data_IF_968747695980
#
_entry.id   IF_968747695980
#
_cell.length_a   1.000
_cell.length_b   1.000
_cell.length_c   1.000
_cell.angle_alpha   90.00
_cell.angle_beta   90.00
_cell.angle_gamma   90.00
#
_symmetry.space_group_name_H-M   'P 1'
#
loop_
_entity.id
_entity.type
_entity.pdbx_description
1 polymer ?
#
# COMPACT_ATOMS: atom_id res chain seq x y z
N UNK A 1 4.48 26.64 36.73
CA UNK A 1 3.25 25.95 37.17
C UNK A 1 2.49 25.11 35.93
N UNK A 2 2.40 24.36 36.05
CA UNK A 2 1.72 23.64 34.38
C UNK A 2 0.06 23.58 35.08
N UNK A 3 -0.55 23.78 33.61
CA UNK A 3 -2.11 23.02 33.42
C UNK A 3 -1.80 22.35 32.16
N UNK A 4 -1.12 20.70 32.81
CA UNK A 4 -1.82 19.80 31.98
C UNK A 4 -3.28 19.31 32.46
N UNK A 5 -4.20 20.10 31.08
CA UNK A 5 -4.98 19.22 30.87
C UNK A 5 -5.43 18.34 30.06
N UNK A 6 -5.26 17.27 29.83
CA UNK A 6 -5.81 16.68 28.40
C UNK A 6 -7.61 17.16 28.38
N UNK A 7 -7.78 17.80 27.62
CA UNK A 7 -8.62 18.26 27.86
C UNK A 7 -9.60 17.31 26.22
N UNK A 8 -10.03 16.16 26.23
CA UNK A 8 -10.32 15.19 25.51
C UNK A 8 -11.13 15.85 24.35
N UNK A 9 -11.46 15.95 23.31
CA UNK A 9 -11.82 16.39 21.61
C UNK A 9 -12.91 16.26 22.07
N UNK A 10 -13.67 14.80 22.52
CA UNK A 10 -14.88 15.11 22.99
C UNK A 10 -15.73 15.72 24.13
N UNK A 11 -15.06 16.18 24.76
CA UNK A 11 -15.18 16.95 26.01
C UNK A 11 -15.66 18.31 25.67
N UNK A 12 -14.81 18.95 24.91
CA UNK A 12 -14.89 20.42 24.17
C UNK A 12 -16.00 20.45 23.19
N UNK A 13 -16.08 19.16 22.18
CA UNK A 13 -17.06 19.49 21.59
C UNK A 13 -18.57 19.53 22.55
N UNK A 14 -19.04 18.57 23.22
CA UNK A 14 -19.72 18.26 24.49
C UNK A 14 -19.96 19.75 24.93
N UNK A 15 -19.12 20.27 25.52
CA UNK A 15 -19.12 21.81 25.80
C UNK A 15 -19.27 22.67 25.39
N UNK A 16 -19.25 22.75 23.51
CA UNK A 16 -19.76 23.52 22.35
C UNK A 16 -21.00 23.33 22.14
N UNK A 17 -21.76 21.97 22.17
CA UNK A 17 -22.74 21.99 22.06
C UNK A 17 -24.20 22.06 22.88
N UNK A 18 -23.66 22.11 24.25
CA UNK A 18 -24.27 22.31 25.52
C UNK A 18 -24.78 23.96 25.70
N UNK A 19 -23.33 24.59 25.18
CA UNK A 19 -23.11 26.01 24.63
C UNK A 19 -24.06 26.87 23.96
N UNK A 20 -24.38 25.94 23.01
CA UNK A 20 -25.51 25.69 21.76
C UNK A 20 -26.52 25.51 22.15
N UNK A 21 -26.82 26.44 23.30
CA UNK A 21 -28.66 26.41 23.03
C UNK A 21 -29.16 27.56 22.02
N UNK A 22 -30.27 27.44 21.52
CA UNK A 22 -30.74 28.41 20.30
C UNK A 22 -31.10 29.19 21.43
N UNK A 23 -30.14 30.19 21.66
CA UNK A 23 -30.22 32.02 21.46
C UNK A 23 -30.51 32.36 20.41
N UNK A 24 -31.71 33.48 20.09
CA UNK A 24 -32.49 34.04 18.87
C UNK A 24 -31.46 34.32 18.09
N UNK A 25 -31.32 33.62 17.05
CA UNK A 25 -30.47 33.64 15.67
C UNK A 25 -31.22 34.95 15.35
N UNK A 26 -30.14 36.04 15.58
CA UNK A 26 -30.31 37.40 14.79
C UNK A 26 -30.41 36.95 13.12
N UNK A 27 -31.27 37.64 12.99
CA UNK A 27 -31.37 37.22 11.33
C UNK A 27 -30.26 37.29 10.41
N UNK A 28 -29.84 36.22 9.86
CA UNK A 28 -28.53 36.12 9.72
C UNK A 28 -28.26 37.63 8.65
N UNK A 29 -27.11 38.60 8.56
CA UNK A 29 -27.20 39.88 7.64
C UNK A 29 -27.22 39.51 6.39
N UNK A 30 -28.42 39.89 5.84
CA UNK A 30 -28.55 39.59 4.13
C UNK A 30 -27.78 40.61 4.01
N UNK A 31 -26.55 40.86 3.61
CA UNK A 31 -25.69 41.68 2.73
C UNK A 31 -26.49 41.50 1.58
N UNK A 32 -26.95 42.48 1.14
CA UNK A 32 -27.75 42.27 -0.69
C UNK A 32 -25.91 42.58 -1.38
N UNK A 33 -25.35 41.85 -1.50
CA UNK A 33 -24.27 41.40 -2.53
C UNK A 33 -24.24 41.70 -4.00
N UNK A 34 -24.67 43.14 -4.19
CA UNK A 34 -24.46 43.40 -6.17
C UNK A 34 -23.33 42.90 -6.34
N UNK A 35 -23.57 42.00 -7.14
CA UNK A 35 -22.60 41.31 -7.71
C UNK A 35 -21.73 42.37 -8.60
N UNK A 36 -22.88 43.24 -9.27
CA UNK A 36 -23.08 43.91 -10.37
C UNK A 36 -22.00 45.54 -9.94
N UNK A 37 -22.18 45.82 -9.05
CA UNK A 37 -21.78 46.80 -8.06
C UNK A 37 -19.56 46.05 -7.68
N UNK A 38 -19.94 45.22 -7.45
CA UNK A 38 -18.90 44.65 -6.90
C UNK A 38 -17.82 44.27 -8.43
N UNK A 39 -18.83 44.02 -9.61
CA UNK A 39 -17.86 43.87 -10.87
C UNK A 39 -17.70 45.60 -11.39
N UNK A 40 -18.50 46.33 -11.31
CA UNK A 40 -18.53 47.50 -11.85
C UNK A 40 -17.12 48.56 -10.54
N UNK A 41 -16.65 48.13 -9.48
CA UNK A 41 -15.37 48.35 -8.95
C UNK A 41 -14.59 48.18 -8.76
N UNK A 42 -14.51 46.56 -9.16
CA UNK A 42 -13.41 46.16 -9.73
C UNK A 42 -12.34 46.75 -11.11
N UNK A 43 -13.54 47.29 -11.84
CA UNK A 43 -13.06 47.76 -12.95
C UNK A 43 -12.83 49.31 -13.11
N UNK A 44 -13.65 49.85 -12.46
CA UNK A 44 -13.41 51.08 -12.12
C UNK A 44 -11.76 52.02 -11.91
N UNK A 45 -11.04 50.74 -11.39
CA UNK A 45 -9.42 50.55 -11.62
C UNK A 45 -9.22 51.47 -9.76
N UNK A 46 -10.01 51.45 -9.15
CA UNK A 46 -9.58 51.97 -7.56
C UNK A 46 -9.25 50.98 -6.84
N UNK A 47 -9.66 49.64 -7.24
CA UNK A 47 -9.44 48.34 -6.56
C UNK A 47 -7.88 47.91 -7.56
N UNK A 48 -6.72 48.17 -7.28
CA UNK A 48 -5.03 47.78 -7.70
C UNK A 48 -4.88 46.48 -7.12
N UNK A 49 -5.29 45.28 -7.74
CA UNK A 49 -4.79 43.88 -7.51
C UNK A 49 -3.88 44.28 -8.38
N UNK A 50 -2.59 44.28 -7.75
CA UNK A 50 -0.76 44.42 -8.10
C UNK A 50 -0.93 42.99 -8.33
N UNK A 51 -1.38 42.40 -9.73
CA UNK A 51 -1.51 40.82 -9.56
C UNK A 51 0.25 40.64 -10.13
N UNK A 52 1.00 41.07 -10.63
CA UNK A 52 2.53 40.84 -10.85
C UNK A 52 3.32 41.18 -9.02
N UNK A 53 2.81 41.88 -8.19
CA UNK A 53 3.42 41.25 -6.45
C UNK A 53 2.96 40.07 -5.87
N UNK A 54 1.26 39.96 -6.27
CA UNK A 54 0.87 38.73 -6.00
C UNK A 54 1.59 37.71 -6.19
N UNK A 55 1.01 37.31 -7.64
CA UNK A 55 2.04 36.37 -8.68
C UNK A 55 3.34 36.29 -8.65
N UNK A 56 4.13 37.22 -8.23
CA UNK A 56 5.61 36.70 -7.40
C UNK A 56 5.72 36.42 -5.75
N UNK A 57 4.62 36.78 -4.95
CA UNK A 57 4.66 36.28 -3.54
C UNK A 57 4.17 34.57 -3.34
N UNK A 58 3.13 34.22 -4.54
CA UNK A 58 2.88 33.27 -4.53
C UNK A 58 3.51 31.93 -5.19
N UNK A 59 4.58 33.03 -5.78
CA UNK A 59 5.97 31.96 -6.36
C UNK A 59 6.76 31.30 -5.73
N UNK A 60 6.79 32.49 -4.69
CA UNK A 60 7.51 32.39 -3.32
C UNK A 60 7.66 31.67 -2.61
N UNK A 61 6.16 31.73 -2.05
CA UNK A 61 5.63 30.86 -1.19
C UNK A 61 5.98 29.20 -1.54
N UNK A 62 5.31 29.10 -3.03
CA UNK A 62 5.39 27.64 -3.71
C UNK A 62 6.83 26.88 -3.72
N UNK A 63 7.83 27.57 -4.16
CA UNK A 63 8.71 27.13 -3.76
C UNK A 63 9.60 26.22 -3.25
N UNK A 64 8.98 27.05 -2.07
CA UNK A 64 9.43 26.61 -0.46
C UNK A 64 8.92 24.98 -0.18
N UNK A 65 7.38 25.23 -0.18
CA UNK A 65 6.20 23.74 -0.80
C UNK A 65 6.76 22.71 -1.63
N UNK A 66 7.72 23.55 -2.77
CA UNK A 66 8.08 22.48 -4.12
C UNK A 66 9.34 21.39 -3.36
N UNK A 67 10.30 22.42 -2.51
CA UNK A 67 11.55 21.89 -1.73
C UNK A 67 11.02 21.00 -0.64
N UNK A 68 10.49 20.95 -0.12
CA UNK A 68 9.51 20.16 1.09
C UNK A 68 8.53 18.75 0.19
N UNK A 69 8.33 18.91 -0.46
CA UNK A 69 7.76 18.17 -1.08
C UNK A 69 8.27 17.17 -1.92
N UNK A 70 9.39 17.53 -2.52
CA UNK A 70 10.60 16.54 -3.29
C UNK A 70 11.74 16.17 -2.18
N UNK A 71 11.41 16.32 -0.98
CA UNK A 71 11.87 15.97 -0.05
C UNK A 71 11.23 14.79 0.30
N UNK A 72 10.03 14.72 0.48
CA UNK A 72 9.38 14.02 1.07
C UNK A 72 9.10 12.57 0.23
N UNK A 73 9.09 13.07 -1.13
CA UNK A 73 8.87 12.22 -2.24
C UNK A 73 9.90 11.24 -2.22
N UNK A 74 11.64 11.84 -1.86
CA UNK A 74 12.28 11.07 -2.10
C UNK A 74 12.55 10.40 -0.74
N UNK A 75 12.21 10.89 0.21
CA UNK A 75 12.40 9.72 1.65
C UNK A 75 11.01 8.21 1.17
N UNK A 76 10.01 8.55 0.39
CA UNK A 76 9.65 7.64 0.00
C UNK A 76 9.74 6.74 -0.95
N UNK A 77 10.53 7.00 -1.67
CA UNK A 77 11.02 6.50 -2.50
C UNK A 77 12.12 5.63 -2.28
N UNK A 78 13.07 5.91 -1.17
CA UNK A 78 13.70 5.80 -0.67
C UNK A 78 13.93 4.69 0.44
N UNK A 79 12.34 4.69 1.35
CA UNK A 79 11.78 3.37 2.00
C UNK A 79 11.41 2.50 0.64
N UNK A 80 10.47 2.88 0.27
CA UNK A 80 10.11 1.63 -1.24
C UNK A 80 11.20 1.24 -1.61
N UNK A 81 12.60 1.54 -1.94
CA UNK A 81 13.24 1.02 -2.15
C UNK A 81 14.26 0.07 -1.24
N UNK A 82 14.47 0.50 -0.17
CA UNK A 82 14.50 -0.56 1.22
C UNK A 82 13.73 -1.68 1.16
N UNK A 83 12.24 -1.27 0.92
CA UNK A 83 10.96 -2.54 0.72
C UNK A 83 11.43 -3.63 -0.11
N UNK A 84 11.76 -2.98 -1.32
CA UNK A 84 11.99 -3.96 -2.47
C UNK A 84 13.22 -4.97 -2.51
N UNK A 85 14.10 -4.17 -1.63
CA UNK A 85 15.29 -5.37 -1.41
C UNK A 85 15.15 -6.63 -0.48
N UNK A 86 13.67 -6.18 0.06
CA UNK A 86 13.59 -7.26 0.90
C UNK A 86 12.25 -8.18 0.24
N UNK A 87 12.21 -8.35 -1.27
CA UNK A 87 11.87 -9.63 -2.19
C UNK A 87 12.44 -10.53 -1.88
N UNK A 88 11.95 -11.78 -1.39
CA UNK A 88 12.74 -13.29 -1.07
C UNK A 88 13.18 -13.71 -2.73
N UNK A 89 13.59 -13.88 -2.86
CA UNK A 89 14.36 -14.70 -4.48
C UNK A 89 13.50 -15.88 -4.60
N UNK A 90 12.76 -15.48 -5.98
CA UNK A 90 11.56 -16.57 -6.28
C UNK A 90 12.03 -17.60 -5.92
N UNK A 91 11.18 -18.81 -5.55
CA UNK A 91 11.93 -20.33 -5.45
C UNK A 91 12.07 -20.64 -7.16
N UNK A 92 13.45 -21.12 -6.85
CA UNK A 92 13.93 -21.89 -8.23
C UNK A 92 13.15 -22.56 -8.70
N UNK A 93 12.88 -23.08 -9.98
CA UNK A 93 12.35 -24.23 -10.94
C UNK A 93 12.88 -25.36 -11.43
N UNK A 94 14.53 -24.83 -11.08
CA UNK A 94 15.43 -26.28 -11.47
C UNK A 94 15.02 -27.17 -10.96
N UNK A 95 14.91 -28.68 -11.37
CA UNK A 95 14.31 -29.75 -11.25
C UNK A 95 15.60 -30.48 -10.15
N UNK A 96 16.87 -30.05 -10.25
CA UNK A 96 17.51 -30.62 -9.23
C UNK A 96 17.19 -30.42 -7.95
N UNK A 97 17.37 -29.09 -7.64
CA UNK A 97 16.92 -28.06 -6.84
C UNK A 97 15.44 -28.95 -5.93
N UNK A 98 14.70 -29.38 -7.00
CA UNK A 98 12.96 -29.74 -6.59
C UNK A 98 13.26 -30.81 -5.95
N UNK A 99 13.96 -31.87 -6.44
CA UNK A 99 14.37 -33.52 -6.61
C UNK A 99 14.94 -33.18 -4.77
N UNK A 100 16.13 -32.57 -4.82
CA UNK A 100 16.78 -32.54 -3.25
C UNK A 100 15.23 -32.35 -1.92
N UNK A 101 14.60 -30.83 -2.46
CA UNK A 101 13.38 -30.53 -1.90
C UNK A 101 12.51 -31.75 -1.51
N UNK A 102 12.47 -32.19 -2.25
CA UNK A 102 11.39 -33.71 -2.12
C UNK A 102 11.78 -34.49 -1.27
N UNK A 103 13.45 -34.36 -1.07
CA UNK A 103 14.09 -35.55 -0.72
C UNK A 103 14.14 -37.10 -1.52
N UNK A 104 13.95 -37.20 -2.78
CA UNK A 104 13.86 -37.89 -3.45
C UNK A 104 15.14 -39.49 -3.47
N UNK A 105 15.80 -38.70 -3.01
CA UNK A 105 16.65 -39.63 -3.29
C UNK A 105 17.14 -41.19 -2.20
N UNK A 106 16.72 -40.43 -0.49
CA UNK A 106 15.80 -41.61 0.34
C UNK A 106 15.09 -41.97 0.06
N UNK A 107 13.93 -41.97 -0.58
CA UNK A 107 12.58 -42.16 -0.48
C UNK A 107 12.01 -43.71 -0.93
N UNK A 108 11.43 -43.85 -0.37
CA UNK A 108 10.30 -45.29 -0.34
C UNK A 108 9.66 -45.39 -0.80
N UNK A 109 8.99 -46.37 -1.62
CA UNK A 109 8.32 -46.21 -2.45
C UNK A 109 6.31 -45.69 -1.43
N UNK A 110 6.49 -46.48 -0.51
CA UNK A 110 5.55 -45.74 -0.07
C UNK A 110 5.27 -44.61 0.97
N UNK A 111 6.27 -44.03 0.97
CA UNK A 111 6.38 -42.69 1.50
C UNK A 111 6.29 -41.27 0.46
N UNK A 112 6.42 -42.09 -1.02
CA UNK A 112 6.13 -40.76 -1.79
C UNK A 112 4.67 -40.10 -1.94
N UNK A 113 3.03 -40.84 -1.19
CA UNK A 113 2.55 -40.22 -1.52
C UNK A 113 2.26 -39.32 -0.27
N UNK A 114 2.95 -39.44 0.74
CA UNK A 114 3.28 -38.35 1.58
C UNK A 114 3.94 -37.12 1.52
N UNK A 115 5.03 -37.61 0.97
CA UNK A 115 6.02 -36.34 0.53
C UNK A 115 5.34 -35.38 -0.60
N UNK A 116 4.48 -35.66 -1.48
CA UNK A 116 3.86 -35.42 -2.55
C UNK A 116 2.73 -34.32 -1.99
N UNK A 117 1.96 -34.90 -0.62
CA UNK A 117 1.34 -33.40 -0.03
C UNK A 117 2.16 -32.54 0.96
N UNK A 118 3.07 -33.04 1.59
CA UNK A 118 3.70 -32.18 2.03
C UNK A 118 4.68 -30.94 1.37
N UNK A 119 5.34 -31.48 -0.15
CA UNK A 119 5.58 -30.54 -0.91
C UNK A 119 4.73 -29.45 -1.52
N UNK A 120 3.20 -30.25 -1.87
CA UNK A 120 2.24 -28.97 -2.46
C UNK A 120 1.43 -28.18 -1.00
N UNK A 121 1.83 -28.25 -0.02
CA UNK A 121 1.10 -27.44 0.84
C UNK A 121 2.03 -26.28 0.99
N UNK A 122 3.59 -26.46 0.88
CA UNK A 122 4.58 -25.43 0.92
C UNK A 122 4.44 -24.59 -0.65
N UNK A 123 4.17 -25.50 -1.63
CA UNK A 123 4.17 -25.06 -3.17
C UNK A 123 2.89 -24.91 -4.01
N UNK A 124 2.12 -24.93 -3.69
CA UNK A 124 0.54 -25.12 -3.79
C UNK A 124 0.38 -23.87 -4.43
N UNK A 125 -0.39 -23.84 -6.30
CA UNK A 125 -0.17 -22.09 -6.56
C UNK A 125 -1.75 -21.78 -5.97
N UNK A 126 -2.41 -22.23 -5.06
CA UNK A 126 -3.85 -21.43 -4.88
C UNK A 126 -2.98 -21.14 -3.26
N UNK A 127 -1.95 -21.29 -2.53
CA UNK A 127 -1.61 -20.95 -1.41
C UNK A 127 -0.26 -19.91 -1.44
N UNK A 128 0.01 -19.41 -2.53
CA UNK A 128 1.19 -18.44 -3.39
C UNK A 128 0.16 -16.88 -3.65
N UNK A 129 1.41 -16.16 -3.10
CA UNK A 129 1.23 -14.31 -3.98
C UNK A 129 0.74 -14.59 -5.65
N UNK A 130 -0.22 -13.83 -6.22
CA UNK A 130 -0.09 -14.10 -7.85
C UNK A 130 0.95 -14.06 -8.17
N UNK A 131 1.70 -13.66 -8.16
CA UNK A 131 2.95 -13.21 -8.88
C UNK A 131 4.04 -14.50 -8.99
N UNK A 132 3.52 -15.23 -7.56
CA UNK A 132 4.29 -16.68 -7.68
C UNK A 132 3.67 -17.94 -8.42
N UNK A 133 1.94 -17.50 -8.61
CA UNK A 133 1.39 -18.91 -8.56
C UNK A 133 2.01 -19.44 -10.06
N UNK A 134 3.05 -19.25 -11.11
CA UNK A 134 3.13 -19.66 -12.44
C UNK A 134 4.49 -20.31 -11.84
N UNK A 135 5.45 -20.28 -11.27
CA UNK A 135 6.39 -20.42 -10.24
C UNK A 135 6.00 -21.80 -9.53
N UNK A 136 4.84 -21.77 -8.93
CA UNK A 136 4.72 -22.73 -7.97
C UNK A 136 3.90 -24.00 -8.80
N UNK A 137 3.37 -23.13 -10.01
CA UNK A 137 2.29 -24.34 -11.12
C UNK A 137 3.46 -25.35 -11.56
N UNK A 138 4.45 -24.75 -12.40
CA UNK A 138 5.73 -25.16 -12.49
C UNK A 138 6.51 -26.78 -11.60
N UNK A 139 6.85 -26.06 -10.42
CA UNK A 139 7.10 -26.58 -9.61
C UNK A 139 6.47 -27.88 -9.10
N UNK A 140 5.19 -27.65 -9.08
CA UNK A 140 4.31 -29.20 -8.81
C UNK A 140 4.18 -29.59 -9.81
N UNK A 141 4.38 -29.47 -11.18
CA UNK A 141 3.97 -30.05 -11.94
C UNK A 141 5.60 -31.16 -12.36
N UNK A 142 6.59 -30.77 -11.94
CA UNK A 142 7.80 -31.31 -12.46
C UNK A 142 8.26 -32.12 -10.45
N UNK A 143 7.40 -31.70 -9.51
CA UNK A 143 7.27 -32.36 -8.57
C UNK A 143 6.79 -34.11 -8.80
N UNK A 144 5.17 -33.69 -9.47
CA UNK A 144 4.32 -34.92 -10.08
C UNK A 144 4.97 -35.86 -10.95
N UNK A 145 5.80 -35.37 -11.76
CA UNK A 145 6.45 -35.95 -12.71
C UNK A 145 7.11 -36.93 -12.28
N UNK A 146 8.58 -35.95 -11.05
CA UNK A 146 9.38 -37.09 -10.64
C UNK A 146 9.18 -37.78 -9.21
N UNK A 147 7.94 -37.63 -8.76
CA UNK A 147 7.03 -38.74 -7.94
C UNK A 147 6.97 -40.11 -8.51
N UNK A 148 5.70 -39.91 -9.83
CA UNK A 148 5.56 -40.47 -10.86
C UNK A 148 6.64 -41.66 -11.29
N UNK A 149 7.80 -41.07 -11.96
CA UNK A 149 8.94 -41.75 -12.71
C UNK A 149 9.48 -42.57 -11.02
N UNK A 150 9.75 -41.92 -10.05
CA UNK A 150 9.95 -42.61 -8.80
C UNK A 150 9.27 -44.07 -8.55
N UNK A 151 7.67 -43.70 -8.69
CA UNK A 151 7.08 -45.35 -8.43
C UNK A 151 6.91 -46.46 -9.63
N UNK A 152 7.01 -45.93 -11.04
CA UNK A 152 7.89 -46.58 -11.92
C UNK A 152 8.95 -47.69 -11.68
N UNK A 153 9.66 -46.23 -11.09
CA UNK A 153 11.01 -47.72 -10.91
C UNK A 153 11.07 -48.07 -10.10
N UNK A 154 10.64 -48.53 -8.84
CA UNK A 154 10.56 -48.69 -7.27
C UNK A 154 9.51 -49.71 -7.59
N UNK A 155 8.38 -49.83 -8.85
CA UNK A 155 7.79 -51.02 -9.27
C UNK A 155 8.71 -52.24 -10.07
N UNK A 156 9.64 -51.45 -11.26
CA UNK A 156 10.40 -52.72 -11.51
C UNK A 156 11.33 -53.16 -11.12
N UNK A 157 12.04 -52.49 -9.86
CA UNK A 157 12.34 -53.18 -9.18
C UNK A 157 12.29 -54.44 -8.00
N UNK A 158 10.89 -54.49 -8.24
CA UNK A 158 10.19 -55.69 -7.48
C UNK A 158 9.43 -56.69 -8.10
N UNK A 159 9.54 -56.12 -9.19
CA UNK A 159 9.60 -57.91 -10.68
C UNK A 159 10.41 -58.26 -10.86
#
# INVERSE_FOLDING_TARGET
>A
MGTGINRDFASLLDDLFVASEPGEVAPAPTIPFDYLAVADELHSGRIRVAGETVAAEYREAGAALEDEFVSLLDMVKADAKAAAVQEPEPPSIDPEVIAAELGLADAKPADLARMRRIFALANHPDRVAPHLRQRAMVRMQLANMMIDDAKRRGAKKKS
#
